data_IF_516801333840
#
_entry.id   IF_516801333840
#
_cell.length_a   1.000
_cell.length_b   1.000
_cell.length_c   1.000
_cell.angle_alpha   90.00
_cell.angle_beta   90.00
_cell.angle_gamma   90.00
#
_symmetry.space_group_name_H-M   'P 1'
#
loop_
_entity.id
_entity.type
_entity.pdbx_description
1 polymer ?
#
# COMPACT_ATOMS: atom_id res chain seq x y z
N UNK A 1 71.24 -44.27 -47.65
CA UNK A 1 71.42 -43.25 -46.44
C UNK A 1 70.26 -42.77 -46.50
N UNK A 2 69.61 -43.11 -45.46
CA UNK A 2 68.22 -41.84 -45.42
C UNK A 2 67.83 -41.16 -44.22
N UNK A 3 67.48 -39.36 -44.81
CA UNK A 3 67.58 -38.55 -44.07
C UNK A 3 66.02 -38.25 -43.59
N UNK A 4 66.21 -38.52 -42.66
CA UNK A 4 64.65 -38.25 -41.94
C UNK A 4 64.16 -36.78 -41.19
N UNK A 5 63.58 -36.05 -42.32
CA UNK A 5 63.32 -34.21 -41.97
C UNK A 5 62.19 -34.41 -40.88
N UNK A 6 62.45 -33.74 -39.48
CA UNK A 6 61.21 -33.95 -38.22
C UNK A 6 60.70 -32.54 -38.40
N UNK A 7 59.44 -33.07 -38.61
CA UNK A 7 58.53 -30.98 -38.58
C UNK A 7 58.13 -31.01 -36.70
N UNK A 8 58.65 -30.10 -36.68
CA UNK A 8 58.53 -29.54 -35.47
C UNK A 8 57.16 -28.15 -35.68
N UNK A 9 55.82 -29.10 -35.10
CA UNK A 9 54.34 -28.29 -35.29
C UNK A 9 55.05 -27.02 -33.95
N UNK A 10 54.64 -26.24 -33.71
CA UNK A 10 54.58 -24.84 -33.24
C UNK A 10 53.04 -24.60 -32.94
N UNK A 11 52.75 -24.60 -31.82
CA UNK A 11 51.58 -24.74 -31.43
C UNK A 11 51.56 -23.41 -30.58
N UNK A 12 50.88 -22.09 -31.17
CA UNK A 12 50.71 -20.35 -31.00
C UNK A 12 49.24 -20.70 -29.91
N UNK A 13 49.24 -20.84 -28.88
CA UNK A 13 48.32 -20.60 -28.33
C UNK A 13 47.94 -19.17 -28.11
N UNK A 14 46.79 -18.53 -28.22
CA UNK A 14 46.29 -17.27 -28.64
C UNK A 14 45.52 -17.26 -27.74
N UNK A 15 46.20 -16.23 -26.12
CA UNK A 15 44.81 -15.90 -25.17
C UNK A 15 43.83 -15.16 -25.58
N UNK A 16 43.53 -15.61 -26.20
CA UNK A 16 41.99 -14.41 -25.63
C UNK A 16 41.69 -13.61 -24.43
N UNK A 17 41.95 -12.59 -23.65
CA UNK A 17 41.94 -11.82 -23.04
C UNK A 17 40.29 -11.20 -22.80
N UNK A 18 39.22 -12.05 -22.65
CA UNK A 18 38.05 -11.37 -21.88
C UNK A 18 38.33 -10.84 -20.88
N UNK A 19 38.10 -8.97 -21.38
CA UNK A 19 37.95 -7.86 -20.60
C UNK A 19 36.34 -8.38 -20.40
N UNK A 20 35.97 -8.89 -19.22
CA UNK A 20 34.52 -8.40 -18.80
C UNK A 20 34.21 -6.69 -19.01
N UNK A 21 33.59 -6.24 -19.11
CA UNK A 21 33.18 -5.34 -19.26
C UNK A 21 32.02 -5.12 -18.18
N UNK A 22 32.61 -5.02 -16.75
CA UNK A 22 31.20 -4.88 -15.59
C UNK A 22 30.79 -3.30 -16.03
N UNK A 23 29.43 -3.48 -16.87
CA UNK A 23 28.78 -2.15 -16.87
C UNK A 23 28.40 -2.42 -15.27
N UNK A 24 28.56 -1.56 -14.09
CA UNK A 24 28.20 -0.46 -13.11
C UNK A 24 27.22 0.43 -14.08
N UNK A 25 25.78 -0.21 -14.55
CA UNK A 25 25.08 0.65 -15.15
C UNK A 25 24.79 2.02 -13.55
N UNK A 26 26.00 2.86 -13.31
CA UNK A 26 26.11 3.92 -12.54
C UNK A 26 24.24 4.89 -12.87
N UNK A 27 23.47 4.68 -12.57
CA UNK A 27 22.39 5.71 -13.42
C UNK A 27 22.99 7.15 -13.47
N UNK A 28 22.93 7.96 -14.04
CA UNK A 28 23.28 9.36 -14.29
C UNK A 28 22.47 10.01 -13.06
N UNK A 29 23.46 11.25 -12.59
CA UNK A 29 22.95 11.82 -11.55
C UNK A 29 21.98 13.30 -12.14
N UNK A 30 21.17 12.92 -11.21
CA UNK A 30 19.94 14.16 -11.83
C UNK A 30 20.27 15.66 -12.02
N UNK A 31 19.62 16.34 -12.65
CA UNK A 31 19.79 17.62 -12.75
C UNK A 31 19.00 18.61 -11.37
N UNK A 32 18.17 17.77 -11.01
CA UNK A 32 17.47 17.71 -9.41
C UNK A 32 18.53 19.19 -8.26
N UNK A 33 17.80 19.86 -8.15
CA UNK A 33 19.11 21.10 -7.28
C UNK A 33 17.88 20.15 -5.37
N UNK A 34 19.07 19.64 -4.96
CA UNK A 34 18.40 18.85 -3.62
C UNK A 34 18.62 20.31 -2.23
N UNK A 35 17.41 20.79 -2.15
CA UNK A 35 17.46 21.80 -1.19
C UNK A 35 16.90 20.88 0.25
N UNK A 36 17.37 20.34 1.44
CA UNK A 36 16.92 19.83 2.03
C UNK A 36 15.96 20.85 3.39
N UNK A 37 16.03 22.09 3.22
CA UNK A 37 15.31 22.75 3.87
C UNK A 37 14.00 23.21 3.03
N UNK A 38 13.75 23.18 1.69
CA UNK A 38 12.99 23.46 0.60
C UNK A 38 12.52 22.16 -0.30
N UNK A 39 12.27 21.36 0.58
CA UNK A 39 11.97 19.93 -0.49
C UNK A 39 11.07 19.56 -1.16
N UNK A 40 10.91 20.44 -2.17
CA UNK A 40 9.90 20.09 -3.44
C UNK A 40 10.63 20.56 -4.97
N UNK A 41 9.32 20.12 -5.97
CA UNK A 41 10.03 20.26 -7.53
C UNK A 41 9.78 19.04 -8.06
N UNK A 42 10.45 18.82 -8.83
CA UNK A 42 10.26 18.35 -10.19
C UNK A 42 11.52 17.73 -10.38
N UNK A 43 11.56 15.74 -10.20
CA UNK A 43 12.80 15.38 -10.05
C UNK A 43 12.36 14.91 -11.94
N UNK A 44 13.00 15.74 -12.76
CA UNK A 44 12.89 14.76 -14.30
C UNK A 44 13.44 14.05 -14.94
N UNK A 45 14.69 13.24 -14.31
CA UNK A 45 15.83 12.85 -14.76
C UNK A 45 16.89 12.22 -13.72
N UNK A 46 17.34 11.45 -14.13
CA UNK A 46 18.24 10.52 -13.53
C UNK A 46 18.17 9.91 -12.15
N UNK A 47 19.34 10.06 -11.30
CA UNK A 47 18.55 9.40 -9.79
C UNK A 47 19.24 10.58 -8.65
N UNK A 48 18.34 10.75 -7.69
CA UNK A 48 18.03 11.99 -6.11
C UNK A 48 18.60 10.94 -5.30
N UNK A 49 19.23 10.79 -4.57
CA UNK A 49 19.96 9.63 -3.29
C UNK A 49 19.70 11.04 -2.10
N UNK A 50 19.35 10.60 -1.33
CA UNK A 50 18.90 11.59 0.15
C UNK A 50 20.20 10.66 1.02
N UNK A 51 20.49 11.99 1.84
CA UNK A 51 21.27 11.76 3.28
C UNK A 51 20.68 11.49 4.28
N UNK A 52 20.88 10.25 5.03
CA UNK A 52 20.41 9.54 5.94
C UNK A 52 20.44 10.57 7.43
N UNK A 53 21.26 11.65 7.07
CA UNK A 53 21.91 12.66 8.20
C UNK A 53 21.16 13.48 8.33
N UNK A 54 20.53 13.78 7.18
CA UNK A 54 19.85 15.09 6.67
C UNK A 54 18.17 15.08 7.11
N UNK A 55 17.71 16.15 7.83
CA UNK A 55 16.42 16.08 8.07
C UNK A 55 15.88 16.82 6.36
N UNK A 56 14.64 16.17 5.75
CA UNK A 56 14.33 16.66 4.69
C UNK A 56 12.84 17.54 5.32
N UNK A 57 13.30 18.99 4.69
CA UNK A 57 11.53 19.97 4.79
C UNK A 57 10.77 19.57 3.70
N UNK A 58 9.95 18.51 3.39
CA UNK A 58 8.99 18.87 2.10
C UNK A 58 7.92 20.39 2.79
N UNK A 59 8.05 20.83 1.53
CA UNK A 59 7.25 22.58 2.08
C UNK A 59 6.14 22.20 1.00
N UNK A 60 6.30 21.58 -0.26
CA UNK A 60 5.57 21.80 -1.59
C UNK A 60 5.48 20.20 -1.94
N UNK A 61 4.90 20.32 -3.51
CA UNK A 61 4.89 18.93 -4.16
C UNK A 61 6.10 18.58 -4.52
N UNK A 62 6.53 17.24 -4.46
CA UNK A 62 8.02 16.20 -5.18
C UNK A 62 7.24 15.64 -5.84
N UNK A 63 7.17 15.93 -7.08
CA UNK A 63 6.94 14.88 -8.54
C UNK A 63 8.40 14.04 -8.98
N UNK A 64 8.43 13.13 -8.50
CA UNK A 64 8.95 12.17 -9.70
C UNK A 64 8.81 11.66 -11.01
N UNK A 65 9.54 12.17 -11.75
CA UNK A 65 8.66 11.70 -13.47
C UNK A 65 9.31 10.75 -13.60
N UNK A 66 8.47 10.35 -15.00
CA UNK A 66 8.87 9.02 -16.27
C UNK A 66 10.28 9.15 -15.86
N UNK A 67 11.25 7.89 -16.05
CA UNK A 67 12.57 7.78 -16.01
C UNK A 67 13.65 8.16 -14.81
N UNK A 68 12.82 8.78 -14.00
CA UNK A 68 13.61 9.65 -12.44
C UNK A 68 13.78 8.56 -11.56
N UNK A 69 14.60 8.19 -10.45
CA UNK A 69 14.32 7.76 -9.54
C UNK A 69 14.63 8.96 -8.19
N UNK A 70 13.76 8.49 -7.23
CA UNK A 70 14.29 8.99 -5.75
C UNK A 70 14.69 7.82 -4.84
N UNK A 71 15.87 7.88 -4.42
CA UNK A 71 16.12 6.57 -3.41
C UNK A 71 16.27 7.35 -1.85
N UNK A 72 15.79 6.84 -0.97
CA UNK A 72 15.75 7.25 0.44
C UNK A 72 16.43 6.33 0.99
N UNK A 73 17.78 6.59 1.79
CA UNK A 73 18.16 5.56 2.41
C UNK A 73 17.86 5.28 3.81
N UNK A 74 17.85 4.19 4.17
CA UNK A 74 17.91 3.69 5.98
C UNK A 74 17.95 5.18 6.68
N UNK A 75 16.95 5.60 7.67
CA UNK A 75 16.96 6.35 8.85
C UNK A 75 16.62 7.94 8.25
N UNK A 76 16.11 8.34 6.84
CA UNK A 76 16.01 9.55 6.27
C UNK A 76 14.66 9.77 7.47
N UNK A 77 14.56 11.44 7.31
CA UNK A 77 13.62 11.81 7.69
C UNK A 77 13.14 12.53 6.96
N UNK A 78 11.60 12.62 6.44
CA UNK A 78 11.12 13.71 5.88
C UNK A 78 10.15 14.25 6.39
N UNK A 79 10.09 15.52 6.62
CA UNK A 79 9.03 16.35 7.34
C UNK A 79 7.92 17.18 6.91
N UNK A 80 6.79 16.95 6.58
CA UNK A 80 5.90 17.85 5.52
C UNK A 80 5.51 18.83 6.52
N UNK A 81 5.52 19.96 6.03
CA UNK A 81 5.37 21.49 6.58
C UNK A 81 4.92 22.29 5.34
N UNK A 82 4.23 21.95 4.61
CA UNK A 82 3.50 22.78 3.88
C UNK A 82 1.72 22.30 3.61
N UNK A 83 1.37 22.04 4.96
CA UNK A 83 0.08 21.29 4.68
C UNK A 83 -0.32 20.55 2.92
N UNK A 84 -1.63 20.56 2.73
CA UNK A 84 -2.17 20.11 1.49
C UNK A 84 -0.86 20.21 0.20
N UNK A 85 -0.69 20.80 0.04
CA UNK A 85 0.71 21.23 -0.90
C UNK A 85 1.89 20.38 -0.76
N UNK A 86 1.87 20.03 0.58
CA UNK A 86 3.01 19.12 0.60
C UNK A 86 2.72 17.55 0.28
N UNK A 87 3.47 16.92 -0.53
CA UNK A 87 3.12 15.13 -0.82
C UNK A 87 4.69 15.15 -1.79
N UNK A 88 4.49 13.78 -1.71
CA UNK A 88 5.29 12.79 -2.42
C UNK A 88 4.74 12.09 -3.87
N UNK A 89 4.54 12.34 -4.72
CA UNK A 89 4.12 11.44 -6.39
C UNK A 89 4.71 11.15 -7.11
N UNK A 90 4.59 9.72 -7.45
CA UNK A 90 5.76 9.19 -8.25
C UNK A 90 5.03 8.83 -9.76
N UNK A 91 5.67 9.17 -11.11
CA UNK A 91 4.76 9.41 -11.99
C UNK A 91 4.72 8.18 -12.82
N UNK A 92 3.99 7.60 -13.47
CA UNK A 92 4.18 6.43 -14.09
C UNK A 92 5.45 6.16 -14.86
N UNK A 93 6.18 5.36 -14.98
CA UNK A 93 7.41 5.01 -15.19
C UNK A 93 8.17 5.44 -14.64
N UNK A 94 8.66 6.31 -13.40
CA UNK A 94 8.98 6.92 -12.52
C UNK A 94 9.49 5.76 -11.36
N UNK A 95 10.65 5.89 -10.65
CA UNK A 95 11.17 4.93 -9.50
C UNK A 95 11.00 5.64 -8.18
N UNK A 96 10.66 4.91 -7.13
CA UNK A 96 11.11 5.40 -5.93
C UNK A 96 11.23 4.50 -4.89
N UNK A 97 12.61 4.52 -4.12
CA UNK A 97 13.19 3.16 -3.71
C UNK A 97 13.72 3.96 -1.81
N UNK A 98 12.57 3.04 -1.24
CA UNK A 98 12.42 3.68 0.18
C UNK A 98 13.29 2.36 1.07
N UNK A 99 14.72 2.59 1.30
CA UNK A 99 15.57 1.40 1.80
C UNK A 99 15.82 1.19 2.83
N UNK A 100 14.46 1.64 4.02
CA UNK A 100 14.86 1.50 5.21
C UNK A 100 14.42 0.01 5.45
N UNK A 101 15.44 -0.05 7.26
CA UNK A 101 15.66 -1.54 7.82
C UNK A 101 14.53 -1.39 9.16
N UNK A 102 14.74 -2.45 9.69
CA UNK A 102 14.11 -2.42 10.84
C UNK A 102 14.89 -1.88 11.89
N UNK A 103 16.13 -1.90 12.38
CA UNK A 103 16.94 -0.70 13.00
C UNK A 103 16.72 1.01 12.95
N UNK A 104 16.64 0.80 11.42
CA UNK A 104 16.38 2.56 11.04
C UNK A 104 15.35 2.62 9.90
N UNK A 105 14.12 2.40 10.00
CA UNK A 105 13.40 2.66 9.29
C UNK A 105 13.19 4.10 8.77
N UNK A 106 12.75 4.55 7.49
CA UNK A 106 12.88 6.33 6.79
C UNK A 106 11.23 6.19 7.50
N UNK A 107 11.09 7.42 7.78
CA UNK A 107 10.25 8.48 8.23
C UNK A 107 10.01 9.89 7.34
N UNK A 108 8.21 9.27 6.96
CA UNK A 108 7.58 10.39 6.76
C UNK A 108 6.53 10.93 7.54
N UNK A 109 6.94 12.33 8.06
CA UNK A 109 6.30 12.83 9.04
C UNK A 109 5.53 14.12 8.90
N UNK A 110 4.94 14.32 9.80
CA UNK A 110 4.63 16.02 9.98
C UNK A 110 5.63 16.83 10.48
N UNK A 111 6.07 17.97 10.41
CA UNK A 111 7.33 19.01 10.64
C UNK A 111 6.53 19.58 11.81
N UNK A 112 5.10 19.85 12.17
CA UNK A 112 4.81 20.88 13.02
C UNK A 112 4.91 20.06 14.71
N UNK A 113 4.80 20.95 15.41
CA UNK A 113 5.19 20.77 17.37
C UNK A 113 3.76 19.87 17.47
N UNK A 114 2.71 20.46 17.49
CA UNK A 114 1.76 19.46 17.63
C UNK A 114 0.97 18.85 16.49
N UNK A 115 1.61 17.31 16.55
CA UNK A 115 1.13 16.36 14.75
C UNK A 115 -0.54 15.94 15.39
N UNK A 116 -0.70 15.75 13.84
CA UNK A 116 -2.40 15.93 13.58
C UNK A 116 -2.35 15.07 12.15
N UNK A 117 -3.42 14.15 12.33
CA UNK A 117 -3.79 13.92 11.19
C UNK A 117 -4.30 15.23 9.74
N UNK A 118 -3.33 14.75 8.76
CA UNK A 118 -3.90 15.57 7.78
C UNK A 118 -3.09 16.76 8.05
N UNK A 119 -2.31 16.71 8.42
CA UNK A 119 -1.02 17.71 8.60
C UNK A 119 0.09 18.06 6.99
N UNK A 120 -0.06 16.98 6.43
CA UNK A 120 0.90 16.67 4.98
C UNK A 120 -0.21 15.75 4.18
N UNK A 121 0.18 16.05 3.14
CA UNK A 121 -0.42 15.02 1.85
C UNK A 121 -0.20 13.56 2.18
N UNK A 122 0.90 12.77 2.01
CA UNK A 122 1.12 11.63 1.64
C UNK A 122 2.28 11.30 0.93
N UNK A 123 2.25 9.40 0.49
CA UNK A 123 2.57 9.52 -0.68
C UNK A 123 2.02 8.67 -1.59
N UNK A 124 2.21 8.99 -2.97
CA UNK A 124 1.49 8.64 -4.33
C UNK A 124 1.85 7.63 -4.93
N UNK A 125 1.78 6.98 -5.55
CA UNK A 125 2.48 6.12 -6.52
C UNK A 125 1.48 5.93 -8.05
N UNK A 126 1.81 6.16 -9.13
CA UNK A 126 0.74 5.63 -10.05
C UNK A 126 1.75 5.07 -11.03
N UNK A 127 0.88 3.65 -11.43
CA UNK A 127 1.55 2.50 -12.04
C UNK A 127 0.68 2.18 -13.69
N UNK A 128 1.37 1.64 -14.28
CA UNK A 128 0.89 1.14 -15.58
C UNK A 128 -0.50 -0.13 -15.54
N UNK A 129 -0.21 -0.44 -14.29
CA UNK A 129 -1.51 -1.48 -14.44
C UNK A 129 -2.86 -1.79 -14.63
N UNK A 130 -3.37 -2.49 -14.80
CA UNK A 130 -4.87 -2.35 -15.59
C UNK A 130 -5.96 -2.02 -14.14
N UNK A 131 -6.86 -1.01 -14.48
CA UNK A 131 -7.79 -0.35 -13.92
C UNK A 131 -9.21 -0.78 -14.08
N UNK A 132 -10.34 -0.80 -13.41
CA UNK A 132 -11.45 -0.97 -14.32
C UNK A 132 -12.66 0.25 -14.23
N UNK A 133 -11.92 1.53 -14.33
CA UNK A 133 -12.89 2.72 -14.82
C UNK A 133 -13.99 2.70 -16.10
N UNK A 134 -13.04 1.46 -17.15
CA UNK A 134 -14.01 1.80 -18.16
C UNK A 134 -12.99 2.17 -19.51
N UNK A 135 -11.99 2.34 -19.11
CA UNK A 135 -10.90 3.52 -19.35
C UNK A 135 -9.45 2.82 -19.33
N UNK A 136 -8.52 2.64 -20.29
CA UNK A 136 -7.26 2.47 -20.42
C UNK A 136 -6.32 2.92 -19.06
N UNK A 137 -6.75 3.97 -19.15
CA UNK A 137 -6.07 5.09 -18.18
C UNK A 137 -6.66 6.06 -17.07
N UNK A 138 -6.75 6.75 -16.41
CA UNK A 138 -7.47 7.70 -15.41
C UNK A 138 -6.54 8.49 -14.74
N UNK A 139 -6.87 9.94 -14.35
CA UNK A 139 -6.33 10.52 -13.66
C UNK A 139 -6.57 10.51 -12.05
N UNK A 140 -5.29 10.24 -11.38
CA UNK A 140 -5.40 10.27 -10.29
C UNK A 140 -6.22 11.41 -9.14
N UNK A 141 -7.05 11.28 -8.62
CA UNK A 141 -8.06 11.99 -7.66
C UNK A 141 -7.24 13.08 -7.24
N UNK A 142 -6.14 13.17 -6.33
CA UNK A 142 -5.04 13.89 -5.56
C UNK A 142 -3.65 13.68 -6.75
N UNK A 143 -2.98 14.51 -6.91
CA UNK A 143 -1.64 15.21 -7.58
C UNK A 143 -2.15 15.68 -9.41
N UNK A 144 -3.14 14.80 -9.75
CA UNK A 144 -3.70 15.07 -11.25
C UNK A 144 -2.86 14.37 -12.20
N UNK A 145 -1.55 13.03 -11.41
CA UNK A 145 -1.14 12.59 -12.26
C UNK A 145 -2.01 11.23 -13.00
N UNK A 146 -1.32 10.64 -14.27
CA UNK A 146 -2.26 9.53 -15.02
C UNK A 146 -1.36 8.45 -14.30
N UNK A 147 -2.59 7.54 -14.39
CA UNK A 147 -2.24 6.10 -13.90
C UNK A 147 -3.24 4.92 -14.64
N UNK A 148 -2.84 3.81 -14.69
CA UNK A 148 -3.34 2.87 -15.34
C UNK A 148 -2.62 2.20 -16.05
N UNK A 149 -3.00 0.96 -17.52
CA UNK A 149 -2.46 0.20 -18.47
C UNK A 149 -2.93 -0.71 -18.84
N UNK A 150 -2.05 -1.81 -19.15
CA UNK A 150 -2.39 -2.81 -19.05
C UNK A 150 -0.85 -3.78 -19.01
N UNK A 151 0.01 -3.18 -17.72
CA UNK A 151 1.46 -3.56 -17.45
C UNK A 151 0.92 -4.25 -16.54
N UNK A 152 1.07 -4.99 -16.22
CA UNK A 152 0.43 -6.20 -14.80
C UNK A 152 2.03 -6.47 -14.08
N UNK A 153 3.24 -6.06 -14.58
CA UNK A 153 4.24 -6.31 -13.85
C UNK A 153 4.88 -5.31 -13.67
N UNK A 154 4.07 -4.11 -14.27
CA UNK A 154 4.75 -2.88 -13.58
C UNK A 154 5.34 -2.62 -12.49
N UNK A 155 6.57 -1.61 -12.50
CA UNK A 155 7.50 -1.37 -11.31
C UNK A 155 7.62 -0.39 -10.90
N UNK A 156 7.33 0.37 -9.79
CA UNK A 156 7.43 1.77 -9.28
C UNK A 156 8.54 1.77 -8.28
N UNK A 157 9.52 0.58 -8.23
CA UNK A 157 10.37 0.39 -7.18
C UNK A 157 10.41 -0.11 -5.98
N UNK A 158 10.98 -0.24 -4.87
CA UNK A 158 11.02 -0.64 -3.81
C UNK A 158 10.59 0.41 -2.40
N UNK A 159 9.69 -0.27 -1.48
CA UNK A 159 9.28 0.14 -0.37
C UNK A 159 9.38 -0.68 0.76
N UNK A 160 10.28 -0.41 1.48
CA UNK A 160 10.97 -1.12 3.23
C UNK A 160 10.93 -0.34 4.05
N UNK A 161 10.31 -0.79 5.42
CA UNK A 161 10.12 -0.37 6.69
C UNK A 161 10.27 1.14 6.48
N UNK A 162 9.19 1.53 5.89
CA UNK A 162 8.25 3.06 6.32
C UNK A 162 7.74 3.18 7.14
N UNK A 163 7.53 4.16 7.71
CA UNK A 163 6.72 4.90 8.44
C UNK A 163 6.02 6.18 8.07
N UNK A 164 4.92 6.35 7.40
CA UNK A 164 4.08 7.31 6.79
C UNK A 164 3.11 7.89 8.18
N UNK A 165 3.06 8.79 8.82
CA UNK A 165 2.99 9.54 10.08
C UNK A 165 1.99 10.93 10.01
N UNK A 166 0.72 10.73 10.40
CA UNK A 166 0.26 12.22 10.44
C UNK A 166 0.03 12.96 8.73
N UNK A 167 -0.60 11.66 7.65
CA UNK A 167 -0.79 12.27 6.26
C UNK A 167 -2.25 12.54 6.11
N UNK A 168 -2.82 12.32 5.00
CA UNK A 168 -3.77 12.75 4.88
C UNK A 168 -5.18 13.95 4.59
N UNK A 169 -4.00 14.75 4.22
CA UNK A 169 -4.42 16.36 3.91
C UNK A 169 -5.52 16.04 2.91
N UNK A 170 -6.63 16.99 3.34
CA UNK A 170 -7.94 17.30 2.36
C UNK A 170 -6.98 18.12 1.25
N UNK A 171 -7.41 17.10 -0.33
CA UNK A 171 -7.05 18.03 -1.07
C UNK A 171 -8.19 19.07 -1.95
N UNK A 172 -9.12 18.42 -2.09
CA UNK A 172 -10.74 19.51 -2.16
C UNK A 172 -11.35 19.18 -1.83
N UNK A 173 -12.92 19.61 -1.79
CA UNK A 173 -13.92 19.47 -1.63
C UNK A 173 -14.56 17.48 -0.90
N UNK A 174 -13.97 17.28 -2.10
CA UNK A 174 -14.46 15.70 -2.02
C UNK A 174 -13.38 14.53 -2.33
N UNK A 175 -12.26 15.17 -2.04
CA UNK A 175 -10.80 14.68 -2.02
C UNK A 175 -9.87 14.87 -1.26
N UNK A 176 -9.11 13.40 -0.71
CA UNK A 176 -7.89 13.48 0.24
C UNK A 176 -6.99 12.71 0.11
N UNK A 177 -6.21 13.27 0.70
CA UNK A 177 -4.80 12.16 0.55
C UNK A 177 -4.79 11.27 1.46
N UNK A 178 -4.07 9.82 1.17
CA UNK A 178 -4.01 8.85 2.16
C UNK A 178 -2.83 9.14 3.04
N UNK A 179 -2.52 7.64 3.69
CA UNK A 179 -1.11 7.48 4.19
C UNK A 179 -0.22 7.37 3.03
N UNK A 180 -0.53 6.61 2.23
CA UNK A 180 -0.18 5.83 1.19
C UNK A 180 -0.89 5.13 0.21
N UNK A 181 -1.36 6.30 -0.92
CA UNK A 181 -2.22 5.74 -2.60
C UNK A 181 -1.32 4.31 -3.36
N UNK A 182 -1.99 4.00 -3.97
CA UNK A 182 -1.56 3.22 -4.77
C UNK A 182 -2.26 3.16 -6.08
N UNK A 183 -2.07 4.05 -7.18
CA UNK A 183 -2.92 4.40 -8.43
C UNK A 183 -2.43 3.20 -9.79
N UNK A 184 -3.12 2.00 -10.07
CA UNK A 184 -2.75 1.25 -10.80
C UNK A 184 -1.11 0.62 -10.84
N UNK A 185 -0.48 0.16 -9.81
CA UNK A 185 0.65 -0.21 -9.14
C UNK A 185 0.74 -1.24 -9.57
N UNK A 186 1.72 -1.83 -10.52
CA UNK A 186 1.64 -3.27 -11.02
C UNK A 186 2.61 -4.22 -9.61
N UNK A 187 2.65 -5.21 -10.31
CA UNK A 187 3.49 -6.14 -8.39
C UNK A 187 4.69 -6.94 -9.19
N UNK A 188 5.74 -6.16 -9.87
CA UNK A 188 6.86 -5.64 -10.09
C UNK A 188 7.22 -4.60 -8.85
N UNK A 189 6.43 -4.10 -8.38
CA UNK A 189 6.46 -3.05 -7.09
C UNK A 189 6.92 -4.03 -5.67
N UNK A 190 8.04 -3.83 -5.55
CA UNK A 190 7.61 -4.22 -3.70
C UNK A 190 7.82 -3.22 -2.94
N UNK A 191 6.52 -3.97 -2.14
CA UNK A 191 6.11 -3.41 -0.65
C UNK A 191 6.02 -4.24 0.24
N UNK A 192 6.91 -3.45 0.95
CA UNK A 192 7.20 -4.93 2.38
C UNK A 192 7.38 -4.00 3.45
N UNK A 193 6.87 -3.79 5.07
CA UNK A 193 6.80 -3.70 6.21
C UNK A 193 6.80 -2.43 5.98
N UNK A 194 5.82 -1.79 6.18
CA UNK A 194 4.97 -0.35 5.81
C UNK A 194 4.12 -0.15 7.11
N UNK A 195 4.28 1.09 7.84
CA UNK A 195 3.44 1.56 8.81
C UNK A 195 3.06 2.85 8.15
N UNK A 196 0.94 2.95 8.41
CA UNK A 196 0.63 4.37 8.26
C UNK A 196 0.07 4.66 9.43
N UNK A 197 0.49 5.22 10.03
CA UNK A 197 0.10 5.96 11.56
C UNK A 197 -0.77 7.49 11.98
N UNK A 198 -2.08 7.74 11.94
CA UNK A 198 -2.74 8.49 12.67
C UNK A 198 -3.13 9.65 11.44
N UNK A 199 -3.06 9.02 10.16
CA UNK A 199 -3.48 9.68 9.17
C UNK A 199 -4.92 10.80 9.30
N UNK A 200 -5.52 11.51 8.70
CA UNK A 200 -6.90 11.91 8.94
C UNK A 200 -7.87 11.56 8.11
N UNK A 201 -7.61 10.39 6.71
CA UNK A 201 -7.92 9.60 6.27
C UNK A 201 -7.41 8.37 5.69
N UNK A 202 -7.30 7.83 4.88
CA UNK A 202 -7.22 6.47 5.15
C UNK A 202 -5.63 5.59 5.16
N UNK A 203 -5.40 4.70 5.97
CA UNK A 203 -3.85 4.31 6.47
C UNK A 203 -3.25 4.12 4.73
N UNK A 204 -4.12 3.14 4.09
CA UNK A 204 -3.61 2.49 2.85
C UNK A 204 -4.70 2.94 1.38
N UNK A 205 -4.51 3.11 0.30
CA UNK A 205 -5.72 3.01 -0.73
C UNK A 205 -4.90 2.70 -1.90
N UNK A 206 -5.73 1.73 -2.44
CA UNK A 206 -5.30 0.62 -3.97
C UNK A 206 -6.38 1.34 -4.91
N UNK A 207 -6.19 1.61 -5.94
CA UNK A 207 -7.16 2.19 -6.92
C UNK A 207 -6.63 1.33 -8.22
N UNK A 208 -7.34 0.17 -8.18
CA UNK A 208 -6.58 -0.60 -9.42
C UNK A 208 -5.55 -1.85 -9.15
N UNK A 209 -4.95 -1.57 -10.24
CA UNK A 209 -3.32 -2.40 -10.08
C UNK A 209 -2.90 -3.80 -9.69
N UNK A 210 -2.45 -4.01 -9.25
CA UNK A 210 -1.70 -5.98 -9.28
C UNK A 210 -0.38 -5.80 -8.03
N UNK A 211 -0.36 -4.48 -7.30
CA UNK A 211 0.81 -4.85 -6.73
C UNK A 211 0.20 -5.98 -5.27
N UNK A 212 1.42 -6.36 -4.60
CA UNK A 212 1.46 -7.33 -3.75
C UNK A 212 2.08 -6.58 -2.58
N UNK A 213 1.44 -6.56 -1.29
CA UNK A 213 2.50 -6.40 -0.43
C UNK A 213 2.55 -7.23 0.88
N UNK A 214 3.24 -7.10 1.56
CA UNK A 214 3.72 -7.29 3.34
C UNK A 214 4.32 -7.41 4.36
N UNK A 215 3.60 -7.53 5.46
CA UNK A 215 3.68 -6.70 6.90
C UNK A 215 3.00 -5.29 6.93
N UNK A 216 2.24 -4.64 6.47
CA UNK A 216 1.24 -3.64 6.24
C UNK A 216 0.93 -3.79 7.74
N UNK A 217 0.78 -2.23 8.36
CA UNK A 217 0.55 -2.02 9.42
C UNK A 217 -0.69 -0.89 9.57
N UNK A 218 -1.71 -0.50 9.86
CA UNK A 218 -2.28 0.06 10.06
C UNK A 218 -2.79 0.81 11.07
N UNK A 219 -2.34 1.95 11.87
CA UNK A 219 -3.11 2.33 13.44
C UNK A 219 -3.49 3.92 13.46
N UNK A 220 -4.86 4.19 13.91
CA UNK A 220 -5.71 5.00 14.38
C UNK A 220 -5.59 6.26 13.04
N UNK A 221 -5.73 6.03 11.69
CA UNK A 221 -6.12 6.72 10.92
C UNK A 221 -7.73 6.90 10.96
N UNK A 222 -8.23 8.26 10.78
CA UNK A 222 -9.41 8.41 10.73
C UNK A 222 -10.71 8.36 9.88
N UNK A 223 -10.01 7.54 8.60
CA UNK A 223 -11.49 7.05 7.98
C UNK A 223 -11.02 5.09 7.86
N UNK A 224 -10.81 4.63 7.09
CA UNK A 224 -10.03 3.51 7.12
C UNK A 224 -8.53 3.16 6.95
N UNK A 225 -8.47 1.87 7.67
CA UNK A 225 -7.57 1.47 7.54
C UNK A 225 -6.89 0.85 6.39
N UNK A 226 -7.66 0.44 5.53
CA UNK A 226 -7.48 -0.31 4.33
C UNK A 226 -8.19 0.04 3.48
N UNK A 227 -8.23 0.74 2.19
CA UNK A 227 -9.23 0.49 1.23
C UNK A 227 -8.92 0.43 -0.14
N UNK A 228 -9.55 -0.51 -0.90
CA UNK A 228 -9.23 -0.51 -2.56
C UNK A 228 -10.29 -0.89 -3.10
N UNK A 229 -10.39 -0.30 -4.54
CA UNK A 229 -11.19 0.28 -5.50
C UNK A 229 -10.88 -0.10 -7.50
N UNK A 230 -11.37 0.03 -8.11
CA UNK A 230 -11.03 -0.26 -9.14
C UNK A 230 -10.44 -1.29 -9.75
N UNK A 231 -10.65 -2.57 -9.75
CA UNK A 231 -10.18 -3.46 -10.06
C UNK A 231 -8.64 -4.44 -9.20
N UNK A 232 -8.26 -3.50 -8.45
CA UNK A 232 -6.80 -4.37 -7.82
C UNK A 232 -7.26 -5.27 -6.88
N UNK A 233 -6.10 -6.32 -7.10
CA UNK A 233 -6.21 -7.78 -7.47
C UNK A 233 -4.41 -8.15 -6.70
N UNK A 234 -4.12 -7.89 -5.65
CA UNK A 234 -2.59 -8.22 -5.41
C UNK A 234 -2.88 -9.17 -4.43
N UNK A 235 -1.65 -9.92 -4.20
CA UNK A 235 -1.84 -11.22 -3.47
C UNK A 235 -0.69 -10.58 -2.00
N UNK A 236 -1.37 -10.51 -0.66
CA UNK A 236 -0.99 -9.89 0.55
C UNK A 236 -1.23 -10.58 1.59
N UNK A 237 -0.03 -10.54 2.65
CA UNK A 237 0.33 -10.87 3.69
C UNK A 237 0.72 -10.43 5.06
N UNK A 238 0.12 -10.89 6.23
CA UNK A 238 0.73 -10.23 7.29
C UNK A 238 0.23 -8.64 7.46
N UNK A 239 -1.23 -8.41 7.64
CA UNK A 239 -2.16 -7.34 7.59
C UNK A 239 -2.46 -7.03 9.17
N UNK A 240 -1.92 -5.72 9.91
CA UNK A 240 -2.65 -5.54 11.15
C UNK A 240 -2.82 -4.06 11.03
N UNK A 241 -4.29 -4.29 11.52
CA UNK A 241 -4.90 -3.05 12.00
C UNK A 241 -5.24 -2.67 13.50
N UNK A 242 -5.41 -1.50 14.06
CA UNK A 242 -5.68 -0.75 15.01
C UNK A 242 -6.24 0.55 14.95
N UNK A 243 -7.60 0.34 15.23
CA UNK A 243 -8.31 1.48 15.45
C UNK A 243 -8.72 1.74 17.00
N UNK A 244 -8.16 2.50 17.83
CA UNK A 244 -8.45 2.22 19.24
C UNK A 244 -8.93 3.96 19.82
N UNK A 245 -8.75 4.68 19.18
CA UNK A 245 -8.83 6.41 19.94
C UNK A 245 -9.12 7.44 18.68
N UNK A 246 -9.90 8.83 19.81
CA UNK A 246 -9.83 9.45 18.37
C UNK A 246 -11.12 9.56 16.91
N UNK A 247 -11.08 9.12 16.20
CA UNK A 247 -12.08 8.78 15.28
C UNK A 247 -11.17 7.95 14.27
N UNK A 248 -12.17 7.12 13.47
CA UNK A 248 -12.04 6.35 12.55
C UNK A 248 -13.44 5.69 12.13
N UNK A 249 -13.51 4.85 11.02
CA UNK A 249 -14.76 4.27 10.02
C UNK A 249 -14.08 2.78 10.31
N UNK A 250 -13.97 1.94 9.06
CA UNK A 250 -13.80 0.56 9.05
C UNK A 250 -12.98 0.09 9.15
N UNK A 251 -12.29 -0.97 9.55
CA UNK A 251 -10.84 -1.97 9.26
C UNK A 251 -10.39 -2.00 7.90
N UNK A 252 -11.30 -2.33 7.09
CA UNK A 252 -11.44 -2.49 5.48
C UNK A 252 -12.41 -1.68 4.78
N UNK A 253 -12.64 -1.11 4.01
CA UNK A 253 -13.32 -0.60 2.73
C UNK A 253 -12.61 -1.43 1.37
N UNK A 254 -14.19 -2.43 0.57
CA UNK A 254 -13.86 -3.03 -0.58
C UNK A 254 -14.95 -2.70 -1.25
N UNK A 255 -14.28 -2.08 -2.19
CA UNK A 255 -15.30 -1.97 -3.94
C UNK A 255 -14.58 -2.59 -4.92
N UNK A 256 -15.25 -3.05 -5.77
CA UNK A 256 -15.21 -3.31 -7.27
C UNK A 256 -15.03 -1.48 -8.21
N UNK A 257 -16.45 -0.77 -8.15
CA UNK A 257 -16.20 -0.09 -8.81
C UNK A 257 -17.72 0.70 -8.18
N UNK A 258 -17.57 2.18 -7.55
CA UNK A 258 -18.78 2.77 -7.39
C UNK A 258 -19.93 2.95 -8.43
N UNK A 259 -19.19 3.38 -9.89
CA UNK A 259 -20.06 3.59 -11.00
C UNK A 259 -20.20 1.95 -11.83
N UNK A 260 -19.54 1.17 -11.67
CA UNK A 260 -19.97 -0.25 -12.64
C UNK A 260 -19.54 -1.61 -11.43
N UNK A 261 -20.32 -2.02 -10.73
CA UNK A 261 -20.56 -2.75 -10.15
C UNK A 261 -19.65 -3.99 -10.62
N UNK A 262 -19.81 -4.93 -11.93
CA UNK A 262 -19.83 -5.77 -12.72
C UNK A 262 -18.42 -5.21 -13.85
N UNK A 263 -17.68 -4.10 -13.36
CA UNK A 263 -16.56 -3.58 -14.44
C UNK A 263 -15.06 -4.74 -14.13
N UNK A 264 -14.85 -4.91 -15.19
CA UNK A 264 -13.26 -5.54 -15.47
C UNK A 264 -12.24 -4.75 -15.54
N UNK A 265 -10.92 -5.01 -14.94
CA UNK A 265 -10.76 -6.44 -13.79
C UNK A 265 -11.64 -6.21 -12.77
N UNK A 266 -12.30 -7.44 -11.66
CA UNK A 266 -12.89 -7.28 -10.65
C UNK A 266 -11.82 -7.08 -9.63
N UNK A 267 -12.26 -5.95 -8.56
CA UNK A 267 -11.51 -6.03 -7.20
C UNK A 267 -11.30 -7.38 -6.70
N UNK A 268 -9.97 -8.34 -6.29
CA UNK A 268 -10.04 -9.60 -5.93
C UNK A 268 -8.64 -10.05 -5.19
N UNK A 269 -8.15 -8.96 -4.44
CA UNK A 269 -7.16 -9.14 -3.57
C UNK A 269 -7.51 -10.61 -2.91
N UNK A 270 -6.10 -11.45 -2.85
CA UNK A 270 -5.87 -12.74 -1.45
C UNK A 270 -4.82 -11.98 -0.31
N UNK A 271 -5.83 -12.39 0.66
CA UNK A 271 -4.70 -11.19 2.18
C UNK A 271 -4.96 -12.77 3.02
N UNK A 272 -3.74 -12.95 3.49
CA UNK A 272 -3.86 -14.10 4.48
C UNK A 272 -2.80 -13.40 5.49
N UNK A 273 -2.88 -13.63 7.27
CA UNK A 273 -2.25 -13.74 8.45
C UNK A 273 -3.23 -12.01 8.28
N UNK A 274 -4.43 -11.97 8.96
CA UNK A 274 -4.86 -10.57 8.79
C UNK A 274 -5.18 -10.65 10.55
N UNK A 275 -5.06 -9.18 10.99
CA UNK A 275 -6.07 -8.96 12.50
C UNK A 275 -6.05 -7.53 12.68
N UNK A 276 -7.87 -7.42 12.63
CA UNK A 276 -8.59 -6.22 12.33
C UNK A 276 -9.00 -5.57 13.77
N UNK A 277 -8.42 -4.79 14.61
CA UNK A 277 -8.67 -4.59 16.12
C UNK A 277 -8.94 -3.38 16.13
N UNK A 278 -10.98 -3.19 16.00
CA UNK A 278 -11.52 -1.84 16.41
C UNK A 278 -11.74 -1.16 17.73
N UNK A 279 -12.36 0.10 17.83
CA UNK A 279 -12.39 0.63 18.61
C UNK A 279 -13.47 0.19 19.92
N UNK A 280 -13.96 -0.96 19.79
CA UNK A 280 -14.99 -1.17 20.79
C UNK A 280 -16.33 -1.57 20.23
N UNK A 281 -17.00 -2.33 20.37
CA UNK A 281 -18.68 -2.63 19.30
C UNK A 281 -19.73 -1.11 20.17
N UNK A 282 -19.39 -1.04 21.19
CA UNK A 282 -20.23 0.12 22.03
C UNK A 282 -19.33 1.92 21.65
N UNK A 283 -18.29 1.69 20.63
CA UNK A 283 -17.96 2.95 20.41
C UNK A 283 -18.92 4.24 19.74
N UNK A 284 -18.64 5.70 20.14
CA UNK A 284 -19.74 6.40 19.53
C UNK A 284 -19.82 6.39 18.39
N UNK A 285 -20.87 6.47 17.72
CA UNK A 285 -20.89 6.44 16.07
C UNK A 285 -21.01 8.06 15.49
N UNK A 286 -20.33 9.02 16.46
CA UNK A 286 -19.86 10.14 15.80
C UNK A 286 -18.54 10.40 15.60
N UNK A 287 -17.57 9.74 15.89
CA UNK A 287 -16.76 9.25 15.93
C UNK A 287 -16.39 7.95 15.09
N UNK A 288 -16.68 7.18 15.50
CA UNK A 288 -16.96 5.68 14.61
C UNK A 288 -17.95 5.46 13.99
N UNK A 289 -18.50 6.11 12.90
CA UNK A 289 -19.93 6.24 12.30
C UNK A 289 -20.37 4.75 11.95
N UNK A 290 -19.43 3.75 11.20
CA UNK A 290 -19.60 2.64 10.14
C UNK A 290 -18.25 1.52 10.75
N UNK A 291 -18.87 1.43 12.11
CA UNK A 291 -18.21 0.33 13.13
C UNK A 291 -17.82 -1.35 12.35
N UNK A 292 -17.48 -1.79 11.43
CA UNK A 292 -17.36 -2.57 10.67
C UNK A 292 -15.68 -3.05 10.61
N UNK A 293 -15.71 -4.53 10.12
CA UNK A 293 -14.17 -4.75 10.23
C UNK A 293 -13.83 -4.75 8.95
N UNK A 294 -15.21 -5.37 8.08
CA UNK A 294 -14.42 -5.31 7.25
C UNK A 294 -16.20 -5.13 5.57
N UNK A 295 -16.12 -3.93 5.44
CA UNK A 295 -16.93 -3.45 4.68
C UNK A 295 -17.05 -4.15 2.77
N UNK A 296 -17.48 -5.10 2.80
CA UNK A 296 -17.35 -5.53 1.26
C UNK A 296 -18.38 -4.89 0.43
N UNK A 297 -18.64 -3.91 -0.63
CA UNK A 297 -19.89 -3.72 -1.36
C UNK A 297 -19.06 -3.98 -2.93
N UNK A 298 -20.82 -3.23 -3.67
CA UNK A 298 -19.84 -2.25 -5.12
C UNK A 298 -19.32 -3.84 -5.91
N UNK A 299 -19.90 -5.14 -5.82
CA UNK A 299 -19.11 -6.07 -6.51
C UNK A 299 -17.86 -6.70 -6.23
N UNK A 300 -17.34 -6.49 -5.31
CA UNK A 300 -15.77 -6.51 -5.25
C UNK A 300 -15.96 -8.06 -4.43
N UNK A 301 -14.87 -8.74 -5.27
CA UNK A 301 -14.43 -9.94 -4.49
C UNK A 301 -13.15 -10.28 -3.63
N UNK A 302 -13.10 -11.10 -2.69
CA UNK A 302 -11.43 -11.34 -2.11
C UNK A 302 -11.77 -12.83 -1.79
N UNK A 303 -10.57 -12.93 -1.23
CA UNK A 303 -10.42 -14.42 -0.52
C UNK A 303 -9.30 -14.49 0.60
N UNK A 304 -9.85 -14.21 2.30
CA UNK A 304 -9.10 -13.39 3.44
C UNK A 304 -8.86 -15.13 4.00
N UNK A 305 -7.90 -15.43 4.85
CA UNK A 305 -7.33 -16.59 5.03
C UNK A 305 -6.73 -16.25 6.65
N UNK A 306 -7.20 -17.18 7.55
CA UNK A 306 -6.22 -16.82 8.96
C UNK A 306 -6.38 -15.31 9.34
N UNK A 307 -7.78 -15.26 9.98
CA UNK A 307 -8.16 -13.66 10.46
C UNK A 307 -8.41 -13.73 11.86
N UNK A 308 -8.18 -12.81 12.23
CA UNK A 308 -8.76 -12.18 13.89
C UNK A 308 -9.39 -10.72 14.00
N UNK A 309 -10.56 -10.60 13.94
CA UNK A 309 -11.66 -9.93 14.35
C UNK A 309 -11.80 -9.77 15.58
N UNK A 310 -12.07 -8.29 16.28
CA UNK A 310 -11.96 -8.00 17.59
C UNK A 310 -12.37 -6.50 17.72
N UNK A 311 -13.37 -6.53 18.78
CA UNK A 311 -13.62 -5.02 19.14
C UNK A 311 -14.24 -4.31 18.24
N UNK A 312 -15.10 -5.13 16.99
CA UNK A 312 -15.56 -4.47 16.20
C UNK A 312 -17.72 -4.47 15.96
N UNK A 313 -18.69 -3.70 16.02
CA UNK A 313 -19.96 -3.78 16.03
C UNK A 313 -20.09 -4.84 14.86
N UNK A 314 -19.97 -5.08 13.85
CA UNK A 314 -19.86 -5.88 12.50
C UNK A 314 -18.50 -6.54 12.19
N UNK A 315 -18.44 -7.79 12.18
CA UNK A 315 -17.52 -8.53 11.44
C UNK A 315 -17.46 -7.99 9.85
N UNK A 316 -17.92 -9.12 9.14
CA UNK A 316 -17.95 -8.77 7.62
C UNK A 316 -19.49 -8.20 7.77
N UNK A 317 -19.21 -7.31 6.66
CA UNK A 317 -20.38 -6.06 6.16
C UNK A 317 -20.50 -6.08 5.01
N UNK A 318 -21.53 -6.65 4.30
CA UNK A 318 -21.42 -7.12 2.68
C UNK A 318 -22.59 -6.79 2.00
N UNK A 319 -22.64 -5.44 1.10
CA UNK A 319 -23.70 -4.75 0.45
C UNK A 319 -23.79 -5.46 -1.20
N UNK A 320 -24.86 -4.38 -1.38
CA UNK A 320 -24.62 -4.49 -2.84
C UNK A 320 -24.88 -6.56 -3.59
N UNK A 321 -26.02 -6.35 -4.55
CA UNK A 321 -26.72 -7.80 -4.92
C UNK A 321 -25.48 -8.66 -5.74
N UNK A 322 -24.35 -7.41 -6.55
CA UNK A 322 -23.31 -8.16 -7.07
C UNK A 322 -22.97 -8.80 -6.38
N UNK A 323 -22.20 -8.35 -5.02
CA UNK A 323 -21.13 -8.59 -4.06
C UNK A 323 -21.69 -9.73 -2.76
N UNK A 324 -23.09 -9.62 -2.76
CA UNK A 324 -23.67 -10.67 -2.00
C UNK A 324 -23.72 -11.99 -3.10
N UNK A 325 -23.95 -12.26 -4.26
CA UNK A 325 -24.23 -13.31 -5.46
C UNK A 325 -22.67 -13.66 -5.32
N UNK A 326 -21.02 -13.05 -4.53
CA UNK A 326 -19.86 -13.34 -4.86
C UNK A 326 -19.92 -14.23 -3.85
N UNK A 327 -20.56 -14.67 -2.79
CA UNK A 327 -20.35 -15.20 -1.52
C UNK A 327 -20.92 -16.70 -1.62
N UNK A 328 -20.00 -17.71 -1.10
CA UNK A 328 -18.64 -17.77 -1.06
C UNK A 328 -18.19 -18.46 -1.89
N UNK A 329 -18.39 -18.07 -3.38
CA UNK A 329 -17.73 -18.60 -4.10
C UNK A 329 -16.40 -17.88 -4.72
N UNK A 330 -16.39 -16.17 -4.91
CA UNK A 330 -15.60 -15.46 -4.96
C UNK A 330 -14.91 -14.67 -3.83
N UNK A 331 -16.02 -14.07 -3.21
CA UNK A 331 -15.90 -13.62 -1.29
C UNK A 331 -15.72 -14.21 -0.32
N UNK A 332 -14.95 -14.58 0.22
CA UNK A 332 -14.84 -15.25 1.20
C UNK A 332 -13.95 -15.30 2.12
N UNK A 333 -14.16 -15.24 3.91
CA UNK A 333 -13.06 -15.72 4.91
C UNK A 333 -13.10 -16.83 5.14
N UNK A 334 -11.49 -17.74 5.56
CA UNK A 334 -11.60 -18.98 5.81
C UNK A 334 -10.50 -19.14 7.33
N UNK A 335 -11.07 -19.68 7.95
CA UNK A 335 -9.95 -20.00 9.54
C UNK A 335 -10.26 -18.57 10.28
N UNK A 336 -11.18 -17.92 10.55
CA UNK A 336 -11.55 -16.71 11.10
C UNK A 336 -11.88 -16.83 12.46
N UNK A 337 -11.40 -16.23 13.18
CA UNK A 337 -11.49 -15.78 14.84
C UNK A 337 -12.14 -14.40 15.12
N UNK A 338 -13.62 -14.68 15.58
CA UNK A 338 -13.96 -13.42 15.99
C UNK A 338 -13.81 -13.45 17.75
N UNK A 339 -12.36 -13.11 18.23
CA UNK A 339 -11.56 -12.92 19.50
C UNK A 339 -12.87 -12.31 20.79
N UNK A 340 -12.93 -10.85 20.63
CA UNK A 340 -13.90 -10.16 21.80
C UNK A 340 -14.57 -9.23 20.93
N UNK A 341 -15.76 -9.05 21.48
CA UNK A 341 -16.42 -8.09 21.29
C UNK A 341 -17.12 -7.83 19.90
N UNK A 342 -17.41 -8.63 19.40
CA UNK A 342 -18.00 -8.95 17.47
C UNK A 342 -19.53 -9.56 17.75
N UNK A 343 -20.07 -8.57 18.28
CA UNK A 343 -21.70 -8.99 18.43
C UNK A 343 -22.47 -9.29 17.36
N UNK A 344 -22.08 -8.46 16.10
CA UNK A 344 -22.58 -9.25 14.67
C UNK A 344 -21.27 -9.75 14.05
N UNK A 345 -21.57 -10.90 13.57
CA UNK A 345 -20.15 -11.75 12.93
C UNK A 345 -20.42 -11.51 11.21
N UNK A 346 -21.37 -11.41 10.67
CA UNK A 346 -21.77 -10.81 9.67
C UNK A 346 -23.20 -9.69 9.80
N UNK A 347 -22.77 -9.18 8.28
CA UNK A 347 -24.35 -8.42 7.90
C UNK A 347 -24.43 -8.18 7.03
N UNK A 348 -25.64 -8.29 6.24
CA UNK A 348 -25.88 -8.42 4.50
C UNK A 348 -27.03 -7.28 4.33
N UNK A 349 -26.94 -5.93 3.34
CA UNK A 349 -27.40 -5.76 2.79
C UNK A 349 -27.96 -5.59 1.05
N UNK A 350 -28.71 -5.64 0.83
CA UNK A 350 -29.31 -5.28 -0.72
C UNK A 350 -29.14 -4.27 -1.25
N UNK A 351 -29.06 -4.35 -2.73
CA UNK A 351 -28.64 -2.82 -3.74
C UNK A 351 -30.06 -2.10 -2.94
N UNK A 352 -31.19 -2.81 -2.60
CA UNK A 352 -32.49 -1.92 -2.72
C UNK A 352 -33.03 -1.87 -0.93
N UNK A 353 -31.49 -2.02 -0.21
CA UNK A 353 -32.11 -1.46 1.03
C UNK A 353 -32.60 -2.87 1.88
N UNK A 354 -33.16 -3.90 1.83
CA UNK A 354 -33.02 -5.00 2.36
C UNK A 354 -32.26 -6.13 2.79
N UNK A 355 -31.95 -6.43 4.20
CA UNK A 355 -31.49 -7.30 4.81
C UNK A 355 -30.97 -9.02 3.79
N UNK A 356 -30.01 -9.10 3.44
CA UNK A 356 -29.96 -10.23 2.89
C UNK A 356 -28.93 -11.04 3.97
N UNK A 357 -29.18 -12.36 3.74
CA UNK A 357 -28.17 -13.79 4.74
C UNK A 357 -27.16 -13.22 3.93
N UNK A 358 -25.82 -13.13 4.27
CA UNK A 358 -24.06 -13.59 3.70
C UNK A 358 -23.52 -14.56 5.06
N UNK A 359 -24.37 -15.53 5.75
CA UNK A 359 -23.18 -15.69 6.45
C UNK A 359 -22.41 -16.99 5.85
N UNK A 360 -22.76 -17.26 4.87
CA UNK A 360 -21.89 -17.69 3.58
C UNK A 360 -20.10 -17.57 3.99
N UNK A 361 -20.20 -15.90 3.84
CA UNK A 361 -18.96 -15.11 3.65
C UNK A 361 -17.97 -15.87 4.39
N UNK A 362 -18.20 -16.17 5.63
CA UNK A 362 -17.75 -17.22 6.72
C UNK A 362 -16.73 -18.34 6.51
N UNK A 363 -16.55 -18.96 5.49
CA UNK A 363 -16.30 -20.67 5.01
C UNK A 363 -15.94 -21.46 6.31
N UNK A 364 -14.85 -20.91 7.30
CA UNK A 364 -14.66 -22.02 8.28
C UNK A 364 -14.15 -20.69 9.23
N UNK A 365 -14.19 -21.64 10.70
CA UNK A 365 -14.23 -20.34 11.47
C UNK A 365 -12.89 -21.04 12.76
N UNK A 366 -12.13 -20.62 13.19
CA UNK A 366 -10.66 -21.30 14.13
C UNK A 366 -10.45 -20.29 15.04
N UNK A 367 -10.58 -21.26 16.34
CA UNK A 367 -10.29 -21.23 17.89
C UNK A 367 -8.56 -20.25 18.31
N UNK A 368 -8.24 -21.25 16.89
CA UNK A 368 -6.25 -21.30 16.90
C UNK A 368 -5.82 -20.08 15.61
N UNK A 369 -6.76 -19.34 15.02
CA UNK A 369 -6.84 -18.53 14.17
C UNK A 369 -5.22 -17.37 14.82
N UNK A 370 -4.37 -17.07 13.94
CA UNK A 370 -3.54 -16.15 14.97
C UNK A 370 -3.44 -14.38 13.83
N UNK A 371 -3.81 -14.89 12.90
CA UNK A 371 -4.18 -13.66 12.25
C UNK A 371 -2.86 -12.72 11.40
N UNK A 372 -2.54 -11.78 11.89
CA UNK A 372 -1.35 -11.67 11.69
C UNK A 372 0.15 -11.74 12.33
N UNK A 373 -0.25 -12.83 13.55
CA UNK A 373 0.71 -13.55 13.96
C UNK A 373 0.90 -13.27 15.48
N UNK A 374 0.42 -12.58 16.06
CA UNK A 374 -0.22 -12.43 17.43
C UNK A 374 -1.36 -12.50 18.08
N UNK A 375 -2.42 -12.90 17.24
CA UNK A 375 -3.93 -12.79 17.53
C UNK A 375 -4.08 -10.91 17.60
N UNK A 376 -4.74 -10.82 18.41
CA UNK A 376 -5.24 -9.28 18.21
C UNK A 376 -3.95 -8.29 18.87
N UNK A 377 -3.25 -9.34 20.02
CA UNK A 377 -1.82 -7.97 20.06
C UNK A 377 -1.00 -7.99 18.70
N UNK A 378 -0.06 -7.05 19.01
CA UNK A 378 1.14 -6.22 17.92
C UNK A 378 1.85 -8.04 17.50
N UNK A 379 2.06 -8.00 16.47
CA UNK A 379 2.91 -9.13 16.32
C UNK A 379 4.30 -8.80 16.18
N UNK A 380 4.81 -9.76 16.49
CA UNK A 380 6.69 -9.71 16.71
C UNK A 380 7.06 -9.01 15.11
N UNK A 381 6.91 -9.21 14.05
CA UNK A 381 7.64 -8.64 12.94
C UNK A 381 7.26 -7.13 12.95
N UNK A 382 6.47 -6.79 13.82
CA UNK A 382 5.97 -5.45 13.81
C UNK A 382 6.76 -4.55 14.45
N UNK A 383 7.60 -5.00 15.70
CA UNK A 383 8.74 -4.77 16.58
C UNK A 383 10.30 -3.90 16.04
N UNK A 384 10.63 -2.86 16.92
CA UNK A 384 11.73 -2.00 16.57
C UNK A 384 11.44 -1.00 15.20
N UNK A 385 10.04 -1.14 14.29
CA UNK A 385 10.59 -0.06 13.14
C UNK A 385 8.84 0.74 12.95
N UNK A 386 8.27 0.14 13.72
CA UNK A 386 6.27 0.88 13.89
C UNK A 386 6.55 1.40 15.52
N UNK A 387 5.71 2.70 15.26
CA UNK A 387 5.20 3.64 16.35
C UNK A 387 3.87 3.35 16.90
N UNK A 388 3.67 3.69 18.32
CA UNK A 388 2.25 4.01 18.73
C UNK A 388 1.02 2.69 18.96
N UNK A 389 2.32 1.05 19.00
CA UNK A 389 1.61 0.01 19.22
C UNK A 389 1.66 -0.53 20.48
#
# INVERSE_FOLDING_TARGET
MKTTLRNVFALTVMAAAFTACSDDDKKASSSFELIPSAFEGDIEDGEVVLDANTTYKLVGPLVVHTGATLTIPAGTVIEGVGGTGAYIAVEQGAKINVNGTEAKPVIMTSGNTTKNGGDWGGLVICGKAPINRGTVTAQAEVSGLTYGGTVTNDNSGVIRFLRIEYAGATYSADKEFNGLSFFGVGNGTVVENVQAFHGSDDGFEFFGGTVNTKNLVSFGNEDDQFDWTEGWSGTNENWYAKLSFGKGNRGIEADNYEFGYANTPISNPTIKNMTLVGPGSAADGTNFAENSALKLRRGTYGSFDNIVVANWKVGFDVENDETIAAVPSKLKGSNVLFASDVPAETKGKKTDGTTADVAGVVTSKSATATGAGAGVAKPTWANNWTTGL
#
